data_IF_768854509152
#
_entry.id   IF_768854509152
#
_cell.length_a   1.000
_cell.length_b   1.000
_cell.length_c   1.000
_cell.angle_alpha   90.00
_cell.angle_beta   90.00
_cell.angle_gamma   90.00
#
_symmetry.space_group_name_H-M   'P 1'
#
loop_
_entity.id
_entity.type
_entity.pdbx_description
1 polymer ?
#
# COMPACT_ATOMS: atom_id res chain seq x y z
N UNK A 1 8.42 -30.33 -1.05
CA UNK A 1 9.35 -30.50 0.44
C UNK A 1 8.41 -31.28 1.40
N UNK A 2 9.11 -32.11 1.82
CA UNK A 2 8.66 -33.39 3.08
C UNK A 2 7.20 -33.71 2.52
N UNK A 3 7.30 -34.55 1.10
CA UNK A 3 6.47 -35.31 0.16
C UNK A 3 6.33 -36.86 1.48
N UNK A 4 6.43 -36.77 2.76
CA UNK A 4 6.41 -37.87 3.40
C UNK A 4 5.78 -37.10 4.86
N UNK A 5 5.36 -36.22 5.67
CA UNK A 5 4.94 -35.33 6.19
C UNK A 5 3.81 -35.17 6.16
N UNK A 6 3.06 -36.06 7.44
CA UNK A 6 1.87 -37.04 7.67
C UNK A 6 1.47 -37.72 8.70
N UNK A 7 0.61 -38.40 8.40
CA UNK A 7 0.28 -39.59 9.64
C UNK A 7 0.39 -40.68 9.35
N UNK A 8 1.64 -41.86 9.62
CA UNK A 8 1.74 -42.73 9.06
C UNK A 8 0.38 -43.78 10.03
N UNK A 9 -0.32 -44.78 9.51
CA UNK A 9 -0.82 -45.82 10.38
C UNK A 9 -0.07 -46.61 10.23
N UNK A 10 -0.15 -47.45 11.33
CA UNK A 10 0.87 -48.40 11.88
C UNK A 10 0.15 -49.67 12.65
N UNK A 11 -0.03 -50.85 12.13
CA UNK A 11 -0.77 -52.30 12.96
C UNK A 11 0.49 -52.94 13.39
N UNK A 12 0.46 -53.07 14.43
CA UNK A 12 1.74 -54.17 15.11
C UNK A 12 3.22 -53.40 14.47
N UNK A 13 3.58 -52.37 14.62
CA UNK A 13 4.76 -51.12 13.87
C UNK A 13 4.89 -51.32 12.22
N UNK A 14 4.04 -52.09 11.96
CA UNK A 14 4.02 -52.09 10.46
C UNK A 14 3.41 -51.39 9.68
N UNK A 15 3.73 -51.10 8.62
CA UNK A 15 3.06 -49.46 8.32
C UNK A 15 2.11 -49.80 7.23
N UNK A 16 0.68 -49.47 7.25
CA UNK A 16 -0.36 -49.85 6.67
C UNK A 16 -0.56 -48.68 5.55
N UNK A 17 -1.05 -47.30 5.79
CA UNK A 17 -1.49 -46.12 4.78
C UNK A 17 -0.57 -44.86 5.58
N UNK A 18 -1.10 -44.02 4.97
CA UNK A 18 -0.52 -42.74 5.59
C UNK A 18 -1.54 -41.21 4.60
N UNK A 19 -1.82 -40.74 5.66
CA UNK A 19 -2.32 -39.28 5.55
C UNK A 19 -1.40 -38.27 5.26
N UNK A 20 -1.70 -37.63 4.01
CA UNK A 20 -0.89 -36.25 4.06
C UNK A 20 -0.68 -34.83 5.24
N UNK A 21 -0.34 -34.29 5.12
CA UNK A 21 -0.72 -33.13 5.77
C UNK A 21 -1.62 -32.02 4.71
N UNK A 22 -2.15 -31.41 5.08
CA UNK A 22 -3.18 -30.22 4.85
C UNK A 22 -2.54 -29.13 3.64
N UNK A 23 -1.15 -29.29 3.62
CA UNK A 23 0.13 -28.16 3.40
C UNK A 23 0.85 -29.16 2.31
N UNK A 24 1.08 -28.24 1.00
CA UNK A 24 2.30 -28.13 0.45
C UNK A 24 3.39 -27.24 0.42
N UNK A 25 4.39 -27.53 -0.11
CA UNK A 25 5.34 -26.07 0.30
C UNK A 25 7.00 -26.89 -0.64
N UNK A 26 7.61 -26.01 -0.90
CA UNK A 26 9.21 -25.91 -1.49
C UNK A 26 9.46 -24.67 -2.51
N UNK A 27 10.16 -24.92 -2.80
CA UNK A 27 11.12 -24.14 -4.07
C UNK A 27 10.64 -24.53 -5.38
N UNK A 28 9.98 -23.04 -5.70
CA UNK A 28 9.94 -22.77 -7.21
C UNK A 28 10.77 -21.87 -7.97
N UNK A 29 10.87 -21.15 -9.40
CA UNK A 29 10.97 -20.12 -9.85
C UNK A 29 9.79 -19.54 -10.75
N UNK A 30 9.77 -18.37 -10.14
CA UNK A 30 9.23 -17.17 -10.86
C UNK A 30 9.99 -16.44 -11.92
N UNK A 31 9.47 -16.42 -12.90
CA UNK A 31 10.42 -15.55 -14.30
C UNK A 31 11.80 -15.80 -13.96
N UNK A 32 12.34 -16.71 -13.32
CA UNK A 32 13.84 -17.13 -13.52
C UNK A 32 14.29 -16.85 -11.70
N UNK A 33 13.25 -16.45 -11.10
CA UNK A 33 14.12 -15.88 -9.68
C UNK A 33 13.47 -16.84 -8.99
N UNK A 34 14.17 -17.53 -7.69
CA UNK A 34 13.79 -18.66 -6.94
C UNK A 34 12.80 -17.82 -5.80
N UNK A 35 11.88 -18.59 -5.44
CA UNK A 35 11.03 -18.38 -4.55
C UNK A 35 10.65 -19.65 -3.67
N UNK A 36 10.18 -19.43 -2.52
CA UNK A 36 9.59 -20.03 -1.82
C UNK A 36 8.04 -20.40 -1.79
N UNK A 37 7.96 -20.91 -1.56
CA UNK A 37 6.34 -21.26 -2.33
C UNK A 37 5.75 -22.39 -1.43
N UNK A 38 4.22 -21.62 -1.01
CA UNK A 38 3.70 -23.13 0.18
C UNK A 38 2.36 -22.66 0.31
N UNK A 39 1.47 -23.80 0.32
CA UNK A 39 -0.06 -23.44 0.55
C UNK A 39 -1.00 -24.44 1.39
N UNK A 40 -2.02 -24.22 1.47
CA UNK A 40 -3.22 -24.97 2.21
C UNK A 40 -3.41 -25.94 0.94
N UNK A 41 -4.31 -27.13 1.32
CA UNK A 41 -5.05 -28.03 0.47
C UNK A 41 -6.31 -28.56 0.87
N UNK A 42 -7.18 -27.80 0.96
CA UNK A 42 -8.29 -27.98 1.85
C UNK A 42 -9.46 -29.29 1.32
N UNK A 43 -8.39 -30.16 0.71
CA UNK A 43 -9.44 -31.24 0.23
C UNK A 43 -8.68 -32.12 0.95
N UNK A 44 -7.97 -32.12 1.89
CA UNK A 44 -7.12 -32.73 3.22
C UNK A 44 -7.91 -32.33 4.45
N UNK A 45 -8.90 -32.83 5.10
CA UNK A 45 -9.56 -32.30 6.80
C UNK A 45 -9.65 -30.44 6.47
N UNK A 46 -10.17 -30.39 5.21
CA UNK A 46 -10.39 -28.91 5.10
C UNK A 46 -9.85 -27.91 5.49
N UNK A 47 -8.28 -28.39 4.89
CA UNK A 47 -7.32 -27.38 5.32
C UNK A 47 -7.07 -26.67 6.58
N UNK A 48 -7.23 -27.56 7.71
CA UNK A 48 -7.51 -27.10 8.95
C UNK A 48 -5.77 -27.32 9.44
N UNK A 49 -5.62 -26.03 9.68
CA UNK A 49 -4.48 -25.43 10.21
C UNK A 49 -4.47 -25.74 11.75
N UNK A 50 -4.14 -27.20 12.30
CA UNK A 50 -4.42 -26.88 13.94
C UNK A 50 -2.65 -26.37 14.50
N UNK A 51 -2.58 -25.82 15.79
CA UNK A 51 -1.36 -25.02 16.24
C UNK A 51 -0.85 -26.46 16.76
N UNK A 52 -1.34 -27.54 16.91
CA UNK A 52 -0.92 -28.89 17.25
C UNK A 52 -0.36 -29.77 16.03
N UNK A 53 -0.46 -29.61 15.01
CA UNK A 53 -0.17 -29.87 13.99
C UNK A 53 1.04 -29.92 13.51
N UNK A 54 1.48 -31.20 12.90
CA UNK A 54 3.13 -30.98 11.81
C UNK A 54 3.27 -30.11 10.91
N UNK A 55 1.91 -29.70 10.25
CA UNK A 55 1.90 -28.62 9.39
C UNK A 55 2.66 -27.46 9.74
N UNK A 56 2.32 -27.34 11.17
CA UNK A 56 2.75 -25.54 11.80
C UNK A 56 4.26 -25.74 11.17
N UNK A 57 5.00 -27.10 11.77
CA UNK A 57 6.57 -26.87 11.48
C UNK A 57 6.55 -26.80 9.66
N UNK A 58 6.05 -27.14 9.20
CA UNK A 58 6.38 -27.05 7.71
C UNK A 58 6.35 -25.72 7.41
N UNK A 59 5.07 -24.85 7.74
CA UNK A 59 5.08 -23.42 7.09
C UNK A 59 6.22 -22.70 7.91
N UNK A 60 6.37 -22.77 8.97
CA UNK A 60 7.48 -22.26 9.88
C UNK A 60 9.24 -22.33 8.78
N UNK A 61 9.31 -24.02 8.75
CA UNK A 61 10.40 -23.66 8.15
C UNK A 61 10.57 -23.27 6.84
N UNK A 62 9.50 -23.15 6.00
CA UNK A 62 9.51 -22.04 4.63
C UNK A 62 9.75 -21.03 4.59
N UNK A 63 8.99 -20.59 5.79
CA UNK A 63 9.39 -18.99 6.34
C UNK A 63 10.90 -18.51 6.31
N UNK A 64 11.23 -19.54 7.82
CA UNK A 64 12.80 -19.73 7.80
C UNK A 64 13.62 -19.78 6.77
N UNK A 65 13.45 -20.62 5.83
CA UNK A 65 13.93 -20.81 4.46
C UNK A 65 14.02 -19.79 3.82
N UNK A 66 13.27 -18.89 3.92
CA UNK A 66 12.74 -18.01 3.01
C UNK A 66 13.64 -16.77 3.06
N UNK A 67 13.70 -16.77 4.54
CA UNK A 67 14.59 -15.69 5.13
C UNK A 67 15.99 -15.96 5.12
N UNK A 68 16.64 -17.15 5.77
CA UNK A 68 18.08 -17.79 4.94
C UNK A 68 18.50 -17.79 3.96
N UNK A 69 17.78 -18.02 2.71
CA UNK A 69 18.33 -17.90 1.46
C UNK A 69 18.30 -16.07 1.02
N UNK A 70 17.44 -16.01 1.91
CA UNK A 70 16.82 -14.45 1.07
C UNK A 70 16.53 -14.34 0.10
N UNK A 71 15.54 -15.13 -0.06
CA UNK A 71 14.36 -15.17 -1.48
C UNK A 71 13.14 -14.82 -0.98
N UNK A 72 12.19 -14.15 -1.98
CA UNK A 72 10.79 -14.04 -1.89
C UNK A 72 9.97 -15.59 -1.18
N UNK A 73 9.40 -15.23 -0.10
CA UNK A 73 8.08 -15.97 0.23
C UNK A 73 6.91 -15.81 -0.40
N UNK A 74 6.20 -16.69 -1.14
CA UNK A 74 4.66 -16.57 -1.66
C UNK A 74 3.71 -17.95 -1.22
N UNK A 75 2.65 -17.67 0.02
CA UNK A 75 1.78 -18.59 0.30
C UNK A 75 -0.15 -18.12 0.06
N UNK A 76 -0.07 -19.12 -0.39
CA UNK A 76 -1.38 -19.79 -0.96
C UNK A 76 -2.34 -20.25 0.45
N UNK A 77 -3.45 -19.50 0.64
CA UNK A 77 -3.94 -19.72 1.82
C UNK A 77 -5.57 -20.01 1.71
N UNK A 78 -6.13 -21.24 2.52
CA UNK A 78 -7.61 -21.97 2.26
C UNK A 78 -7.22 -22.60 3.39
N UNK A 79 -7.93 -22.27 4.59
CA UNK A 79 -8.33 -23.67 5.63
C UNK A 79 -9.10 -23.16 6.79
N UNK A 80 -10.10 -23.93 7.26
CA UNK A 80 -11.01 -23.55 8.33
C UNK A 80 -10.00 -22.96 9.71
N UNK A 81 -9.27 -23.16 9.71
CA UNK A 81 -8.15 -22.37 10.94
C UNK A 81 -8.08 -23.50 12.06
N UNK A 82 -8.28 -23.36 13.59
CA UNK A 82 -8.08 -24.14 14.68
C UNK A 82 -9.23 -25.34 14.53
N UNK A 83 -8.85 -26.73 14.89
CA UNK A 83 -10.13 -27.30 15.45
C UNK A 83 -9.98 -27.66 16.53
N UNK A 84 -11.63 -27.84 16.89
CA UNK A 84 -11.81 -27.75 18.27
C UNK A 84 -12.07 -29.43 18.71
N UNK A 85 -10.92 -30.59 17.70
CA UNK A 85 -11.33 -31.81 18.34
C UNK A 85 -9.58 -31.99 18.31
N UNK A 86 -8.91 -30.92 18.62
CA UNK A 86 -7.18 -31.40 19.22
C UNK A 86 -7.35 -31.23 20.11
N UNK A 87 -8.57 -30.73 21.65
CA UNK A 87 -8.95 -30.58 22.65
C UNK A 87 -8.39 -32.06 23.41
N UNK A 88 -8.22 -33.45 22.47
CA UNK A 88 -8.31 -34.79 22.44
C UNK A 88 -7.28 -35.02 23.80
N UNK A 89 -6.01 -34.18 24.34
CA UNK A 89 -5.53 -34.68 25.16
C UNK A 89 -5.43 -34.62 26.63
N UNK A 90 -6.92 -34.17 26.85
CA UNK A 90 -7.36 -33.82 28.28
C UNK A 90 -6.77 -31.92 28.68
N UNK A 91 -6.16 -31.25 28.43
CA UNK A 91 -6.09 -29.96 28.73
C UNK A 91 -6.05 -29.30 27.44
N UNK A 92 -6.72 -27.70 27.81
CA UNK A 92 -6.81 -26.23 26.46
C UNK A 92 -5.39 -26.20 26.47
N UNK A 93 -4.97 -25.89 25.08
CA UNK A 93 -3.27 -25.56 24.64
C UNK A 93 -3.71 -23.92 25.15
N UNK A 94 -2.77 -23.04 25.61
CA UNK A 94 -2.71 -22.15 26.03
C UNK A 94 -1.88 -20.81 24.56
N UNK A 95 -3.03 -20.38 24.06
CA UNK A 95 -2.15 -19.57 22.87
C UNK A 95 -1.05 -18.67 23.11
N UNK A 96 -0.03 -18.92 22.62
CA UNK A 96 1.23 -18.42 22.71
C UNK A 96 2.13 -17.57 21.48
N UNK A 97 2.47 -16.45 21.49
CA UNK A 97 3.44 -15.60 20.43
C UNK A 97 4.43 -16.19 19.66
N UNK A 98 5.40 -17.37 21.00
CA UNK A 98 6.59 -18.02 20.65
C UNK A 98 6.49 -19.08 19.27
N UNK A 99 5.48 -19.26 19.23
CA UNK A 99 5.86 -20.24 17.93
C UNK A 99 4.78 -19.96 16.81
N UNK A 100 3.83 -19.52 16.71
CA UNK A 100 2.64 -19.67 15.44
C UNK A 100 3.20 -18.57 14.15
N UNK A 101 3.34 -17.57 14.24
CA UNK A 101 3.83 -16.13 13.36
C UNK A 101 5.22 -15.51 13.50
N UNK A 102 6.10 -16.19 13.99
CA UNK A 102 7.01 -15.27 14.67
C UNK A 102 7.95 -15.31 13.14
N UNK A 103 7.96 -16.50 12.55
CA UNK A 103 8.82 -16.90 11.30
C UNK A 103 8.23 -15.82 10.37
N UNK A 104 7.40 -15.94 10.02
CA UNK A 104 6.86 -15.18 9.13
C UNK A 104 6.92 -13.33 9.04
N UNK A 105 6.33 -13.00 10.22
CA UNK A 105 7.28 -11.89 10.76
C UNK A 105 8.49 -11.22 10.28
N UNK A 106 9.42 -12.45 11.02
CA UNK A 106 10.87 -12.83 10.47
C UNK A 106 11.10 -12.41 9.09
N UNK A 107 10.70 -13.07 8.57
CA UNK A 107 10.77 -13.22 7.39
C UNK A 107 10.56 -12.54 5.87
N UNK A 108 9.35 -11.00 6.25
CA UNK A 108 8.95 -10.10 6.25
C UNK A 108 9.81 -8.69 6.44
N UNK A 109 10.46 -9.27 7.71
CA UNK A 109 12.00 -7.95 8.07
C UNK A 109 12.67 -8.21 6.88
N UNK A 110 13.14 -9.32 6.28
CA UNK A 110 14.23 -9.30 5.46
C UNK A 110 13.82 -9.40 3.56
N UNK A 111 12.65 -10.21 3.74
CA UNK A 111 12.21 -10.55 1.78
C UNK A 111 10.97 -9.90 1.81
N UNK A 112 10.80 -9.90 0.33
CA UNK A 112 9.04 -9.95 -0.27
C UNK A 112 8.26 -10.60 0.52
N UNK A 113 7.24 -11.13 0.75
CA UNK A 113 6.02 -11.70 1.15
C UNK A 113 4.72 -12.04 0.94
N UNK A 114 4.37 -12.37 0.10
CA UNK A 114 2.93 -12.21 -0.72
C UNK A 114 2.39 -13.19 -0.54
N UNK A 115 1.36 -13.45 0.31
CA UNK A 115 -0.21 -14.48 -0.13
C UNK A 115 -1.42 -13.74 -1.08
N UNK A 116 -1.86 -14.99 -1.25
CA UNK A 116 -3.27 -15.21 -1.93
C UNK A 116 -4.23 -15.88 -0.98
N UNK A 117 -5.51 -15.33 -0.99
CA UNK A 117 -6.26 -15.67 -0.21
C UNK A 117 -7.54 -16.32 -1.49
N UNK A 118 -7.46 -17.44 -2.22
CA UNK A 118 -8.14 -18.27 -2.82
C UNK A 118 -9.80 -19.13 -2.65
N UNK A 119 -9.72 -19.28 -0.95
CA UNK A 119 -10.54 -19.91 -0.46
C UNK A 119 -11.10 -19.12 1.21
N UNK A 120 -11.85 -20.09 1.77
CA UNK A 120 -12.19 -19.03 3.27
C UNK A 120 -10.91 -19.68 4.34
N UNK A 121 -10.61 -18.57 4.52
CA UNK A 121 -9.14 -18.88 5.36
C UNK A 121 -10.07 -18.16 6.69
N UNK A 122 -9.91 -19.11 7.44
CA UNK A 122 -10.02 -18.63 9.48
C UNK A 122 -9.12 -18.47 10.56
N UNK A 123 -9.10 -17.66 11.53
CA UNK A 123 -8.16 -17.83 12.88
C UNK A 123 -7.23 -17.42 12.26
N UNK A 124 -6.01 -18.51 12.17
CA UNK A 124 -4.49 -18.91 12.11
C UNK A 124 -3.87 -18.44 10.45
N UNK A 125 -4.56 -19.19 9.80
CA UNK A 125 -5.10 -18.92 8.26
C UNK A 125 -5.11 -17.77 7.63
N UNK A 126 -6.21 -17.20 8.34
CA UNK A 126 -6.52 -15.48 8.24
C UNK A 126 -5.32 -14.25 8.87
N UNK A 127 -5.01 -14.82 10.37
CA UNK A 127 -3.56 -14.08 10.83
C UNK A 127 -2.38 -14.07 9.58
N UNK A 128 -2.03 -15.34 9.12
CA UNK A 128 -0.35 -15.03 8.48
C UNK A 128 -1.39 -14.53 7.09
N UNK A 129 -2.01 -14.69 6.49
CA UNK A 129 -2.55 -13.94 5.40
C UNK A 129 -2.16 -12.36 5.67
N UNK A 130 -2.63 -11.54 7.15
CA UNK A 130 -2.22 -10.14 7.28
C UNK A 130 -1.01 -9.88 7.64
N UNK A 131 0.00 -10.93 7.83
CA UNK A 131 1.05 -10.23 7.79
C UNK A 131 2.22 -10.06 6.70
N UNK A 132 1.51 -10.14 5.14
CA UNK A 132 1.65 -10.25 3.81
C UNK A 132 2.03 -9.11 3.32
N UNK A 133 3.32 -8.40 2.66
CA UNK A 133 3.62 -7.24 2.09
C UNK A 133 2.51 -7.09 0.98
N UNK A 134 2.02 -8.03 0.08
CA UNK A 134 0.75 -8.00 -0.79
C UNK A 134 0.13 -9.21 -0.25
N UNK A 135 -1.30 -8.32 -0.72
CA UNK A 135 -2.44 -9.47 -0.24
C UNK A 135 -3.60 -9.27 -1.44
N UNK A 136 -3.46 -10.68 -2.06
CA UNK A 136 -4.65 -10.56 -3.31
C UNK A 136 -5.54 -12.00 -2.68
N UNK A 137 -6.86 -11.61 -3.33
CA UNK A 137 -7.69 -12.22 -2.83
C UNK A 137 -8.70 -12.52 -4.30
N UNK A 138 -9.33 -13.95 -4.29
CA UNK A 138 -10.43 -14.52 -5.04
C UNK A 138 -11.32 -14.17 -5.21
N UNK A 139 -12.72 -14.12 -6.14
CA UNK A 139 -14.18 -14.05 -5.85
C UNK A 139 -14.86 -15.41 -4.37
N UNK A 140 -13.69 -16.28 -4.40
CA UNK A 140 -14.43 -17.52 -3.46
C UNK A 140 -13.73 -16.85 -2.16
N UNK A 141 -12.73 -16.58 -2.16
CA UNK A 141 -11.72 -16.06 -0.81
C UNK A 141 -12.46 -15.45 0.16
N UNK A 142 -12.24 -15.85 1.13
CA UNK A 142 -13.04 -15.21 2.25
C UNK A 142 -12.24 -15.10 3.72
N UNK A 143 -11.98 -13.73 4.12
CA UNK A 143 -10.84 -13.75 5.77
C UNK A 143 -11.80 -13.58 6.90
N UNK A 144 -11.36 -14.11 8.03
CA UNK A 144 -12.33 -13.85 9.17
C UNK A 144 -11.54 -14.15 10.10
N UNK A 145 -11.78 -13.37 11.66
CA UNK A 145 -11.03 -13.58 12.55
C UNK A 145 -11.94 -14.93 13.78
N UNK A 146 -13.16 -15.28 13.10
CA UNK A 146 -13.94 -16.13 13.68
C UNK A 146 -15.56 -16.35 12.19
N UNK A 147 -15.51 -17.33 12.07
CA UNK A 147 -16.36 -17.86 11.11
C UNK A 147 -17.63 -17.58 11.37
N UNK A 148 -19.18 -17.39 10.50
CA UNK A 148 -20.62 -17.54 10.86
C UNK A 148 -21.30 -17.92 11.76
N UNK A 149 -20.55 -19.14 11.81
CA UNK A 149 -21.14 -19.70 13.44
C UNK A 149 -20.98 -19.27 14.51
N UNK A 150 -19.74 -18.73 14.70
CA UNK A 150 -19.21 -18.07 16.10
C UNK A 150 -19.73 -16.78 16.03
N UNK A 151 -20.04 -15.73 15.02
CA UNK A 151 -20.74 -14.69 14.76
C UNK A 151 -22.20 -15.26 15.15
N UNK A 152 -22.81 -15.97 14.49
CA UNK A 152 -23.76 -16.68 14.80
C UNK A 152 -24.64 -17.04 16.55
N UNK A 153 -23.28 -17.38 16.92
CA UNK A 153 -23.56 -18.22 18.45
C UNK A 153 -23.24 -16.83 19.54
N UNK A 154 -22.40 -15.64 19.47
CA UNK A 154 -22.22 -14.29 19.83
C UNK A 154 -22.91 -13.72 19.69
N UNK A 155 -23.23 -12.90 18.48
CA UNK A 155 -23.97 -11.95 18.09
C UNK A 155 -25.33 -12.21 18.31
N UNK A 156 -25.79 -13.37 17.70
CA UNK A 156 -27.12 -13.52 17.27
C UNK A 156 -27.36 -12.94 15.65
N UNK A 157 -26.43 -13.11 15.02
CA UNK A 157 -26.49 -12.70 13.98
C UNK A 157 -26.29 -13.54 12.34
N UNK A 158 -27.50 -14.06 11.72
CA UNK A 158 -27.03 -14.68 10.64
C UNK A 158 -26.59 -13.71 9.21
N UNK A 159 -25.22 -14.53 8.99
CA UNK A 159 -23.97 -13.80 8.18
C UNK A 159 -23.80 -14.85 7.04
N UNK A 160 -23.52 -14.58 5.37
CA UNK A 160 -23.34 -15.39 4.75
C UNK A 160 -21.89 -15.01 5.36
N UNK A 161 -20.27 -16.14 4.41
CA UNK A 161 -19.28 -15.90 4.58
C UNK A 161 -18.80 -14.52 3.55
N UNK A 162 -19.71 -14.64 2.58
CA UNK A 162 -19.50 -13.33 1.81
C UNK A 162 -19.64 -12.23 2.32
N UNK A 163 -20.72 -12.08 3.39
CA UNK A 163 -21.14 -10.82 3.71
C UNK A 163 -19.90 -10.39 4.91
N UNK A 164 -19.52 -11.66 5.41
CA UNK A 164 -18.70 -11.30 6.35
C UNK A 164 -17.54 -11.15 6.53
N UNK A 165 -16.76 -11.55 5.57
CA UNK A 165 -15.32 -11.50 5.09
C UNK A 165 -15.01 -11.92 3.45
N UNK A 166 -16.01 -11.25 3.16
CA UNK A 166 -15.41 -11.50 0.78
C UNK A 166 -15.06 -10.70 0.43
N UNK A 167 -14.47 -10.27 -0.76
CA UNK A 167 -13.60 -9.38 -1.34
C UNK A 167 -14.20 -8.07 -1.13
N UNK A 168 -15.70 -7.65 -1.26
CA UNK A 168 -16.61 -6.52 -1.12
C UNK A 168 -15.91 -5.57 0.49
N UNK A 169 -15.88 -6.98 1.25
CA UNK A 169 -15.50 -6.37 2.79
C UNK A 169 -14.11 -6.32 2.78
N UNK A 170 -13.30 -6.78 2.46
CA UNK A 170 -11.76 -6.77 2.57
C UNK A 170 -11.14 -5.73 1.54
N UNK A 171 -11.22 -5.96 0.48
CA UNK A 171 -10.96 -4.99 -1.10
C UNK A 171 -11.52 -3.99 -1.00
N UNK A 172 -12.63 -3.44 -0.66
CA UNK A 172 -13.50 -2.20 -0.57
C UNK A 172 -13.75 -1.38 0.46
N UNK A 173 -13.98 -2.01 1.81
CA UNK A 173 -14.62 -1.32 2.64
C UNK A 173 -13.37 -1.49 3.64
N UNK A 174 -12.75 -2.07 4.42
CA UNK A 174 -11.71 -2.54 5.33
C UNK A 174 -10.04 -2.60 4.52
N UNK A 175 -9.70 -2.14 2.88
CA UNK A 175 -9.02 -2.17 3.22
C UNK A 175 -7.49 -3.27 3.29
N UNK A 176 -7.99 -4.31 3.92
CA UNK A 176 -7.72 -5.67 4.75
C UNK A 176 -6.84 -6.49 3.63
N UNK A 177 -7.23 -6.54 2.40
CA UNK A 177 -6.60 -7.13 1.20
C UNK A 177 -6.23 -6.08 0.38
N UNK A 178 -5.33 -6.23 -0.31
CA UNK A 178 -4.89 -5.11 -1.31
C UNK A 178 -6.12 -4.79 -2.79
N UNK A 179 -5.65 -6.47 -3.29
CA UNK A 179 -6.26 -6.38 -4.30
C UNK A 179 -6.87 -7.35 -4.66
N UNK A 180 -8.49 -7.70 -5.76
CA UNK A 180 -9.12 -8.42 -6.08
C UNK A 180 -8.90 -9.23 -7.37
N UNK A 181 -8.18 -10.41 -7.25
CA UNK A 181 -8.23 -11.07 -8.69
C UNK A 181 -9.80 -11.67 -9.32
N UNK A 182 -9.75 -11.97 -10.35
CA UNK A 182 -10.60 -12.55 -11.03
C UNK A 182 -11.00 -14.07 -10.82
N UNK A 183 -10.14 -14.69 -10.79
CA UNK A 183 -9.51 -15.48 -10.48
C UNK A 183 -8.03 -16.30 -9.86
N UNK A 184 -7.74 -17.76 -9.77
CA UNK A 184 -6.99 -17.87 -8.97
C UNK A 184 -5.18 -17.33 -10.07
N UNK A 185 -5.69 -17.86 -11.57
CA UNK A 185 -4.47 -17.24 -12.37
C UNK A 185 -4.25 -16.15 -12.46
N UNK A 186 -5.11 -15.01 -12.37
CA UNK A 186 -5.30 -13.51 -11.91
C UNK A 186 -4.52 -13.31 -10.82
N UNK A 187 -4.75 -14.00 -9.70
CA UNK A 187 -4.01 -13.35 -8.70
C UNK A 187 -2.66 -14.35 -8.48
N UNK A 188 -2.30 -15.10 -9.39
CA UNK A 188 -0.83 -15.34 -9.61
C UNK A 188 -0.06 -14.40 -10.19
N UNK A 189 -1.09 -14.02 -11.48
CA UNK A 189 -0.63 -12.88 -12.31
C UNK A 189 0.03 -11.40 -11.58
N UNK A 190 -0.69 -11.29 -10.73
CA UNK A 190 -0.41 -10.19 -9.73
C UNK A 190 0.13 -10.35 -8.65
N UNK A 191 0.69 -11.63 -8.25
CA UNK A 191 1.83 -12.20 -7.27
C UNK A 191 2.77 -12.10 -7.93
N UNK A 192 3.25 -12.02 -8.93
CA UNK A 192 4.32 -11.94 -9.94
C UNK A 192 4.68 -10.68 -10.56
N UNK A 193 3.72 -9.75 -10.79
CA UNK A 193 3.61 -8.62 -10.77
C UNK A 193 4.33 -7.96 -10.24
N UNK A 194 3.68 -7.88 -9.12
CA UNK A 194 3.97 -7.49 -7.62
C UNK A 194 5.71 -7.62 -7.09
N UNK A 195 5.92 -8.62 -7.60
CA UNK A 195 7.40 -9.32 -6.95
C UNK A 195 8.53 -8.65 -8.25
N UNK A 196 8.03 -7.98 -9.58
CA UNK A 196 8.87 -7.65 -10.92
C UNK A 196 9.50 -6.60 -10.40
N UNK A 197 8.59 -5.47 -9.27
CA UNK A 197 8.66 -4.14 -8.62
C UNK A 197 10.38 -4.34 -7.81
N UNK A 198 10.52 -5.47 -6.50
CA UNK A 198 10.82 -5.46 -5.36
C UNK A 198 11.95 -6.76 -5.97
N UNK A 199 13.28 -6.13 -4.76
CA UNK A 199 14.63 -7.02 -4.95
C UNK A 199 14.03 -8.22 -4.47
N UNK A 200 14.94 -9.14 -4.34
CA UNK A 200 14.72 -10.49 -3.20
C UNK A 200 14.82 -10.42 -1.77
N UNK A 201 15.41 -9.56 -1.82
CA UNK A 201 15.77 -8.92 0.01
C UNK A 201 15.99 -7.63 -0.13
N UNK A 202 16.31 -7.14 1.42
CA UNK A 202 16.52 -5.97 1.89
C UNK A 202 18.16 -5.43 1.54
N UNK A 203 18.81 -6.37 1.49
CA UNK A 203 20.17 -6.51 0.97
C UNK A 203 20.57 -6.63 -0.05
N UNK A 204 19.12 -6.42 -1.21
CA UNK A 204 19.69 -5.32 -2.67
C UNK A 204 18.58 -4.57 -3.39
N UNK A 205 18.75 -4.14 -4.15
CA UNK A 205 18.13 -2.92 -4.83
C UNK A 205 17.41 -3.79 -5.92
N UNK A 206 15.88 -3.07 -5.92
CA UNK A 206 14.62 -3.10 -7.24
C UNK A 206 15.45 -3.39 -8.06
N UNK A 207 14.74 -4.40 -9.08
CA UNK A 207 15.61 -4.80 -10.37
C UNK A 207 15.38 -3.71 -11.36
N UNK A 208 16.59 -2.81 -12.05
CA UNK A 208 16.07 -1.95 -13.19
C UNK A 208 16.22 -3.09 -14.07
N UNK A 209 15.12 -2.85 -15.17
CA UNK A 209 14.73 -3.30 -16.31
C UNK A 209 15.17 -3.03 -17.91
N UNK A 210 15.92 -3.11 -18.87
CA UNK A 210 16.15 -2.66 -20.42
C UNK A 210 14.91 -2.04 -20.50
N UNK A 211 14.60 -0.95 -21.11
CA UNK A 211 13.29 -0.37 -21.85
C UNK A 211 13.75 0.55 -23.26
N UNK A 212 13.01 0.47 -23.71
CA UNK A 212 13.18 1.01 -25.13
C UNK A 212 12.62 2.35 -24.89
N UNK A 213 11.58 2.90 -23.83
CA UNK A 213 10.97 3.59 -23.78
C UNK A 213 12.07 5.22 -23.51
N UNK A 214 11.68 5.93 -24.42
CA UNK A 214 12.67 7.24 -23.95
C UNK A 214 12.52 8.14 -22.76
N UNK A 215 13.86 7.93 -21.94
CA UNK A 215 13.30 8.96 -20.82
C UNK A 215 13.34 10.33 -20.75
N UNK A 216 13.57 10.95 -22.11
CA UNK A 216 13.63 12.55 -22.06
C UNK A 216 12.09 13.06 -22.93
N UNK A 217 11.17 11.50 -23.47
CA UNK A 217 9.95 11.88 -24.32
C UNK A 217 9.37 12.99 -23.44
N UNK A 218 8.33 14.13 -24.47
CA UNK A 218 7.54 14.79 -23.68
C UNK A 218 6.73 14.55 -24.21
N UNK A 219 5.24 15.09 -22.75
CA UNK A 219 4.09 14.77 -23.31
C UNK A 219 2.83 15.55 -23.52
N UNK A 220 2.52 16.15 -24.49
CA UNK A 220 1.74 16.93 -25.26
C UNK A 220 0.70 16.67 -24.42
N UNK A 221 -0.05 15.83 -24.14
CA UNK A 221 -1.75 16.25 -23.39
C UNK A 221 -1.40 16.77 -21.62
N UNK A 222 -0.36 16.40 -21.23
CA UNK A 222 0.39 17.60 -19.92
C UNK A 222 -0.32 18.74 -19.59
N UNK A 223 -0.23 19.53 -20.79
CA UNK A 223 -0.28 21.03 -21.02
C UNK A 223 -1.64 21.40 -20.59
N UNK A 224 -2.35 20.58 -21.38
CA UNK A 224 -4.15 20.46 -20.66
C UNK A 224 -5.27 19.79 -19.87
N UNK A 225 -4.44 18.61 -19.54
CA UNK A 225 -4.48 17.88 -18.43
C UNK A 225 -5.42 18.29 -17.29
N UNK A 226 -4.63 19.66 -16.74
CA UNK A 226 -5.71 19.86 -15.66
C UNK A 226 -6.22 21.07 -15.90
N UNK A 227 -7.60 20.74 -15.71
CA UNK A 227 -8.61 21.86 -16.42
C UNK A 227 -8.23 23.35 -15.55
N UNK A 228 -8.30 24.90 -16.57
CA UNK A 228 -8.35 25.83 -16.19
C UNK A 228 -9.21 26.67 -14.91
N UNK A 229 -10.18 25.62 -15.11
CA UNK A 229 -11.61 25.70 -13.86
C UNK A 229 -11.08 25.45 -12.53
N UNK A 230 -10.93 25.96 -11.58
CA UNK A 230 -10.67 25.39 -10.43
C UNK A 230 -10.92 24.21 -9.51
N UNK A 231 -12.33 24.36 -9.79
CA UNK A 231 -13.39 23.52 -9.30
C UNK A 231 -13.55 22.01 -9.94
N UNK A 232 -12.79 22.10 -11.23
CA UNK A 232 -12.87 20.72 -12.23
C UNK A 232 -12.18 19.94 -12.11
N UNK A 233 -12.29 18.73 -11.79
CA UNK A 233 -11.46 17.69 -11.31
C UNK A 233 -10.79 16.79 -12.86
N UNK A 234 -9.40 16.23 -12.93
CA UNK A 234 -8.56 15.59 -13.73
C UNK A 234 -8.40 13.97 -13.72
N UNK A 235 -8.64 13.22 -14.59
CA UNK A 235 -7.70 11.83 -14.21
C UNK A 235 -6.36 11.62 -13.98
N UNK A 236 -6.28 11.57 -12.61
CA UNK A 236 -4.62 11.67 -12.29
C UNK A 236 -3.82 10.22 -12.82
N UNK A 237 -5.19 9.03 -12.66
CA UNK A 237 -4.41 7.95 -13.65
C UNK A 237 -3.97 8.46 -15.02
N UNK A 238 -4.26 9.26 -15.51
CA UNK A 238 -3.78 9.27 -17.00
C UNK A 238 -2.43 10.16 -16.83
N UNK A 239 -2.59 11.17 -15.75
CA UNK A 239 -0.93 11.39 -15.33
C UNK A 239 0.04 9.99 -15.49
N UNK A 240 -0.49 9.26 -14.62
CA UNK A 240 0.51 8.73 -14.13
C UNK A 240 0.83 7.60 -15.54
N UNK A 241 -0.05 7.40 -16.49
CA UNK A 241 0.06 6.56 -17.88
C UNK A 241 1.20 7.15 -18.83
N UNK A 242 1.05 8.63 -18.52
CA UNK A 242 1.76 9.63 -19.40
C UNK A 242 3.43 9.20 -19.11
N UNK A 243 3.86 9.36 -17.56
CA UNK A 243 4.97 9.34 -16.92
C UNK A 243 5.71 8.25 -16.70
N UNK A 244 5.05 7.08 -16.69
CA UNK A 244 5.78 6.03 -16.46
C UNK A 244 5.93 4.82 -17.97
N UNK A 245 6.71 4.24 -17.92
CA UNK A 245 7.36 3.34 -19.13
C UNK A 245 5.99 2.63 -20.23
N UNK A 246 5.70 3.26 -21.08
CA UNK A 246 4.84 2.31 -21.96
C UNK A 246 3.45 2.35 -21.37
N UNK A 247 3.33 3.62 -20.53
CA UNK A 247 1.99 3.62 -19.31
C UNK A 247 1.49 2.14 -18.62
N UNK A 248 2.52 1.34 -18.78
CA UNK A 248 2.52 0.10 -17.74
C UNK A 248 2.58 0.66 -16.21
N UNK A 249 1.47 -0.01 -15.26
CA UNK A 249 1.87 0.15 -14.17
C UNK A 249 0.71 -0.98 -13.02
N UNK A 250 0.96 -1.20 -12.03
CA UNK A 250 0.19 -1.87 -11.07
C UNK A 250 -0.11 -1.10 -9.52
N UNK A 251 -1.13 -0.98 -9.86
CA UNK A 251 -2.26 -0.10 -8.50
C UNK A 251 -2.19 -0.97 -7.23
N UNK A 252 -1.84 -0.99 -6.36
CA UNK A 252 -2.45 -1.39 -4.91
C UNK A 252 -3.39 -0.50 -4.67
N UNK A 253 -4.35 -1.41 -3.64
CA UNK A 253 -5.42 -1.09 -3.52
C UNK A 253 -6.53 -0.37 -4.42
N UNK A 254 -6.50 -0.47 -5.56
CA UNK A 254 -7.32 0.76 -6.40
C UNK A 254 -9.12 0.47 -5.98
N UNK A 255 -9.33 -0.20 -5.29
CA UNK A 255 -10.76 0.04 -4.86
C UNK A 255 -10.98 0.71 -3.71
N UNK A 256 -9.83 0.64 -2.85
CA UNK A 256 -9.75 1.15 -1.03
C UNK A 256 -9.45 2.78 -1.37
N UNK A 257 -9.89 3.05 -0.31
CA UNK A 257 -9.66 4.90 0.09
C UNK A 257 -9.28 5.71 -1.42
N UNK A 258 -10.40 5.83 -1.95
CA UNK A 258 -10.09 5.98 -3.82
C UNK A 258 -9.60 7.52 -4.02
N UNK A 259 -8.90 8.27 -2.48
CA UNK A 259 -8.89 9.99 -2.80
C UNK A 259 -7.24 9.52 -2.83
N UNK A 260 -6.72 8.67 -3.03
CA UNK A 260 -4.99 8.45 -3.20
C UNK A 260 -5.03 7.50 -4.27
N UNK A 261 -4.06 7.16 -4.73
CA UNK A 261 -3.51 6.29 -5.65
C UNK A 261 -1.89 5.52 -5.31
N UNK A 262 -1.80 4.50 -5.02
CA UNK A 262 -0.72 3.98 -5.00
C UNK A 262 -0.23 3.10 -5.89
N UNK A 263 0.81 3.22 -6.24
CA UNK A 263 1.12 2.93 -7.40
C UNK A 263 2.23 2.39 -7.72
N UNK A 264 2.30 1.03 -8.40
CA UNK A 264 4.39 0.54 -8.48
C UNK A 264 4.16 0.91 -10.12
N UNK A 265 5.70 1.54 -10.68
CA UNK A 265 5.68 1.48 -11.79
C UNK A 265 7.36 1.72 -12.37
N UNK A 266 7.14 2.05 -13.55
CA UNK A 266 8.83 1.80 -13.45
C UNK A 266 9.23 3.29 -15.14
N UNK A 267 10.00 3.63 -15.19
CA UNK A 267 10.46 4.60 -15.48
C UNK A 267 11.85 4.96 -15.71
N UNK A 268 12.08 4.52 -17.03
CA UNK A 268 13.68 4.32 -17.79
C UNK A 268 13.95 3.28 -17.23
N UNK A 269 13.18 2.23 -16.83
CA UNK A 269 13.58 0.56 -16.42
C UNK A 269 13.39 0.67 -15.05
N UNK A 270 13.83 2.24 -13.68
CA UNK A 270 13.77 2.16 -12.36
C UNK A 270 12.86 1.80 -12.02
N UNK A 271 12.56 0.94 -11.31
CA UNK A 271 11.33 0.75 -10.67
C UNK A 271 11.03 1.99 -9.36
N UNK A 272 9.83 2.05 -9.10
CA UNK A 272 9.37 3.92 -8.40
C UNK A 272 8.13 3.64 -7.60
N UNK A 273 7.83 4.06 -6.44
CA UNK A 273 6.59 4.14 -6.36
C UNK A 273 6.11 5.22 -5.98
N UNK A 274 4.85 5.09 -6.78
CA UNK A 274 3.80 6.66 -7.00
C UNK A 274 2.68 6.51 -6.36
N UNK A 275 2.54 7.55 -5.53
CA UNK A 275 1.69 8.17 -4.35
C UNK A 275 0.92 9.55 -5.16
N UNK A 276 -0.42 9.38 -5.81
CA UNK A 276 -0.97 10.58 -6.45
C UNK A 276 -2.70 10.34 -6.09
N UNK A 277 -2.29 11.94 -5.34
CA UNK A 277 -4.15 12.33 -5.27
C UNK A 277 -4.69 11.81 -6.18
N UNK A 278 -6.21 11.95 -5.96
CA UNK A 278 -7.67 11.63 -6.83
C UNK A 278 -7.93 12.57 -6.55
N UNK A 279 -8.24 13.94 -7.54
CA UNK A 279 -9.02 14.73 -7.62
C UNK A 279 -10.71 14.82 -7.95
N UNK A 280 -10.70 13.76 -8.40
CA UNK A 280 -12.16 12.93 -8.93
C UNK A 280 -12.82 12.26 -7.73
N UNK A 281 -12.17 11.94 -6.81
CA UNK A 281 -12.77 11.62 -5.09
C UNK A 281 -12.53 12.40 -4.24
N UNK A 282 -13.36 13.47 -3.88
CA UNK A 282 -13.46 14.03 -2.39
C UNK A 282 -12.31 15.08 -2.57
N UNK A 283 -12.09 15.72 -3.81
CA UNK A 283 -11.75 16.61 -4.14
C UNK A 283 -10.25 16.12 -4.05
N UNK A 284 -9.31 14.91 -3.58
CA UNK A 284 -7.93 14.52 -3.48
C UNK A 284 -7.70 14.98 -2.17
N UNK A 285 -9.10 15.29 -0.77
CA UNK A 285 -8.77 15.44 0.32
C UNK A 285 -8.01 13.81 0.66
N UNK A 286 -7.16 14.12 1.90
CA UNK A 286 -6.69 13.23 3.07
C UNK A 286 -7.60 12.96 4.08
N UNK A 287 -8.75 11.52 3.59
CA UNK A 287 -9.32 11.15 4.96
C UNK A 287 -8.33 10.10 5.38
N UNK A 288 -8.92 9.51 6.81
CA UNK A 288 -8.09 8.74 7.77
C UNK A 288 -7.60 7.60 7.06
N UNK A 289 -8.47 6.67 6.12
CA UNK A 289 -8.43 5.71 5.24
C UNK A 289 -6.99 5.65 4.43
N UNK A 290 -7.28 7.21 3.67
CA UNK A 290 -6.11 7.57 2.69
C UNK A 290 -5.30 7.24 3.31
N UNK A 291 -4.96 8.07 4.28
CA UNK A 291 -3.79 8.59 5.47
C UNK A 291 -3.00 7.45 5.78
N UNK A 292 -3.85 5.96 6.29
CA UNK A 292 -3.09 4.79 6.77
C UNK A 292 -2.57 4.16 5.24
N UNK A 293 -3.44 4.11 3.72
CA UNK A 293 -2.76 3.80 2.76
C UNK A 293 -1.99 4.51 1.93
N UNK A 294 -1.57 5.46 2.01
CA UNK A 294 -0.81 5.90 1.81
C UNK A 294 0.36 5.92 2.60
N UNK A 295 0.70 6.21 3.87
CA UNK A 295 1.48 5.52 5.06
C UNK A 295 2.24 4.24 4.82
N UNK A 296 1.05 3.24 4.50
CA UNK A 296 0.92 1.86 4.52
C UNK A 296 2.08 1.75 3.46
N UNK A 297 2.05 2.12 2.10
CA UNK A 297 2.26 2.14 0.73
C UNK A 297 3.69 2.71 0.56
N UNK A 298 4.61 4.31 1.71
CA UNK A 298 5.76 4.37 1.62
C UNK A 298 6.37 3.58 2.50
N UNK A 299 6.04 3.47 3.83
CA UNK A 299 6.75 2.43 4.22
C UNK A 299 6.57 1.04 3.36
N UNK A 300 6.03 0.51 2.74
CA UNK A 300 6.88 -0.74 2.27
C UNK A 300 7.57 -0.25 0.54
N UNK A 301 7.68 0.67 0.06
CA UNK A 301 8.60 1.11 -0.77
C UNK A 301 9.84 1.81 -0.36
N UNK A 302 9.87 2.02 0.99
CA UNK A 302 11.11 2.69 2.15
C UNK A 302 11.75 1.66 2.46
N UNK A 303 10.91 0.04 2.68
CA UNK A 303 11.66 -1.40 3.54
C UNK A 303 12.58 -2.05 2.57
N UNK A 304 12.04 -1.88 0.97
CA UNK A 304 12.52 -2.23 -0.05
C UNK A 304 13.38 -1.43 -1.02
N UNK A 305 13.80 -0.58 -0.16
CA UNK A 305 14.66 0.63 -0.87
C UNK A 305 14.18 0.77 -2.57
N UNK A 306 12.50 1.63 -2.67
CA UNK A 306 12.27 1.88 -3.56
C UNK A 306 11.58 3.52 -3.56
N UNK A 307 12.58 4.06 -4.63
CA UNK A 307 12.24 5.70 -4.66
C UNK A 307 10.52 6.09 -4.82
N UNK A 308 10.25 6.99 -3.98
CA UNK A 308 9.07 7.34 -4.42
C UNK A 308 9.03 8.70 -5.40
N UNK A 309 7.92 8.79 -6.16
CA UNK A 309 7.40 9.92 -6.47
C UNK A 309 5.65 10.19 -6.28
N UNK A 310 5.98 11.86 -5.64
CA UNK A 310 4.41 12.29 -5.33
C UNK A 310 3.90 12.89 -6.43
N UNK A 311 2.51 12.76 -6.89
CA UNK A 311 2.02 13.72 -7.64
C UNK A 311 1.20 14.15 -6.95
N UNK A 312 1.17 15.70 -6.43
CA UNK A 312 0.40 16.44 -5.47
C UNK A 312 -0.95 17.23 -6.24
N UNK A 313 -1.83 16.97 -5.70
CA UNK A 313 -3.24 17.28 -5.78
C UNK A 313 -3.94 17.29 -4.74
N UNK A 314 -3.50 17.96 -3.69
CA UNK A 314 -4.13 18.10 -2.59
C UNK A 314 -4.89 19.31 -2.01
N UNK A 315 -6.39 19.02 -1.41
CA UNK A 315 -6.96 20.53 -0.64
C UNK A 315 -6.60 20.42 0.54
N UNK A 316 -6.14 19.53 1.78
CA UNK A 316 -5.74 19.45 2.78
C UNK A 316 -6.46 17.94 3.24
N UNK A 317 -6.49 17.90 4.54
CA UNK A 317 -7.50 16.58 5.27
C UNK A 317 -8.74 17.08 5.29
N UNK A 318 -9.66 15.46 5.13
CA UNK A 318 -11.13 15.89 5.24
C UNK A 318 -11.48 16.50 6.21
N UNK A 319 -12.20 17.41 6.04
CA UNK A 319 -13.20 18.11 7.69
C UNK A 319 -14.39 17.52 7.50
N UNK A 320 -14.76 17.90 8.61
CA UNK A 320 -16.13 17.63 8.96
C UNK A 320 -16.72 17.01 10.15
N UNK A 321 -17.79 16.35 10.72
CA UNK A 321 -17.70 15.69 11.91
C UNK A 321 -17.60 14.49 11.89
N UNK A 322 -17.91 13.42 10.65
CA UNK A 322 -17.34 12.00 10.61
C UNK A 322 -15.71 12.19 10.53
N UNK A 323 -15.51 13.56 10.28
CA UNK A 323 -13.72 13.46 9.46
C UNK A 323 -12.92 13.10 10.91
N UNK A 324 -13.66 14.04 11.87
CA UNK A 324 -13.55 14.03 13.25
C UNK A 324 -13.44 12.47 14.36
N UNK A 325 -14.45 12.12 14.02
CA UNK A 325 -15.15 11.12 14.43
C UNK A 325 -14.07 9.91 14.27
N UNK A 326 -13.61 9.57 12.86
CA UNK A 326 -12.87 8.65 12.41
C UNK A 326 -11.13 8.95 12.58
N UNK A 327 -10.70 9.79 13.86
CA UNK A 327 -9.81 10.56 13.93
C UNK A 327 -8.82 10.62 12.44
N UNK A 328 -9.28 11.72 11.56
CA UNK A 328 -8.91 12.00 10.37
C UNK A 328 -7.23 12.83 10.38
N UNK A 329 -7.33 13.32 11.48
CA UNK A 329 -6.48 14.43 12.08
C UNK A 329 -4.73 13.17 12.61
N UNK A 330 -5.55 12.46 13.29
CA UNK A 330 -4.45 11.41 13.72
C UNK A 330 -3.63 10.67 12.52
N UNK A 331 -4.87 9.88 11.71
CA UNK A 331 -3.83 8.89 10.52
C UNK A 331 -3.25 9.84 9.95
N UNK A 332 -3.63 10.87 9.60
CA UNK A 332 -2.71 12.25 8.66
C UNK A 332 -1.54 12.22 8.72
N UNK A 333 -1.26 12.48 10.42
CA UNK A 333 0.01 12.97 10.77
C UNK A 333 0.46 11.45 11.24
N UNK A 334 -0.06 10.79 10.83
CA UNK A 334 1.10 9.33 11.34
C UNK A 334 1.51 9.05 9.39
N UNK A 335 0.52 9.22 8.50
CA UNK A 335 0.65 9.55 7.24
C UNK A 335 2.34 10.47 7.12
N UNK A 336 1.93 11.66 7.57
CA UNK A 336 2.94 12.33 7.72
C UNK A 336 4.35 12.19 8.38
N UNK A 337 4.40 11.62 9.55
CA UNK A 337 5.19 10.79 9.91
C UNK A 337 5.98 9.95 9.38
N UNK A 338 5.14 9.35 8.70
CA UNK A 338 5.84 8.07 8.20
C UNK A 338 6.78 8.51 6.69
N UNK A 339 5.98 9.63 5.85
CA UNK A 339 6.53 10.26 4.87
C UNK A 339 8.12 11.28 5.10
N UNK A 340 8.15 12.08 6.65
CA UNK A 340 9.32 12.42 6.97
C UNK A 340 10.29 11.67 7.32
N UNK A 341 9.81 10.11 8.21
CA UNK A 341 10.50 9.15 8.39
C UNK A 341 11.43 8.33 7.34
N UNK A 342 10.81 8.32 5.91
CA UNK A 342 11.20 7.51 4.66
C UNK A 342 12.83 7.36 4.63
N UNK A 343 13.93 6.92 4.26
CA UNK A 343 15.18 6.49 4.01
C UNK A 343 15.49 6.70 2.23
N UNK A 344 14.58 6.34 1.77
CA UNK A 344 14.58 6.10 0.37
C UNK A 344 14.22 7.89 -0.04
N UNK A 345 14.85 8.00 -1.05
CA UNK A 345 14.52 9.23 -1.79
C UNK A 345 13.39 9.60 -2.54
N UNK A 346 12.76 10.81 -1.80
CA UNK A 346 11.61 11.37 -2.89
C UNK A 346 11.23 12.34 -3.12
N UNK A 347 10.51 12.40 -4.37
CA UNK A 347 10.30 13.07 -5.37
C UNK A 347 9.49 13.97 -5.54
N UNK A 348 8.79 15.05 -5.26
CA UNK A 348 7.22 15.66 -4.96
C UNK A 348 7.23 16.11 -6.40
N UNK A 349 6.48 16.23 -7.36
CA UNK A 349 5.27 16.94 -8.37
C UNK A 349 4.41 17.65 -8.07
N UNK A 350 4.07 19.20 -7.87
CA UNK A 350 2.96 19.83 -7.24
C UNK A 350 2.46 20.09 -8.86
N UNK A 351 1.22 19.30 -9.53
CA UNK A 351 0.66 19.24 -10.10
C UNK A 351 -0.99 20.46 -10.37
N UNK A 352 -1.49 20.34 -8.89
CA UNK A 352 -2.42 21.37 -9.24
C UNK A 352 -2.21 21.98 -7.40
N UNK A 353 -3.04 21.57 -6.39
CA UNK A 353 -3.44 22.22 -5.43
C UNK A 353 -2.19 21.10 -4.07
N UNK A 354 -1.73 21.95 -3.07
CA UNK A 354 -0.83 21.83 -2.14
C UNK A 354 -1.10 22.35 -0.87
N UNK A 355 -2.01 21.63 0.30
CA UNK A 355 -2.61 22.91 1.05
C UNK A 355 -2.35 21.90 2.43
N UNK A 356 -1.80 23.00 3.38
CA UNK A 356 -2.23 22.53 4.98
C UNK A 356 -0.93 21.34 5.34
N UNK A 357 -1.51 20.63 6.61
CA UNK A 357 -0.79 19.86 7.09
C UNK A 357 -0.36 18.34 5.88
N UNK A 358 -1.91 18.19 5.46
CA UNK A 358 -1.79 17.18 4.24
C UNK A 358 -1.03 17.45 2.82
N UNK A 359 -0.62 18.26 2.04
CA UNK A 359 0.43 19.11 1.53
C UNK A 359 1.66 19.00 2.01
N UNK A 360 2.07 18.79 3.35
CA UNK A 360 3.25 18.77 4.14
C UNK A 360 3.37 17.08 3.68
N UNK A 361 2.71 16.33 3.95
CA UNK A 361 3.41 15.03 4.21
C UNK A 361 3.20 14.35 2.47
N UNK A 362 3.52 15.01 1.65
CA UNK A 362 4.19 14.77 0.17
C UNK A 362 5.47 14.94 -0.04
N UNK A 363 5.79 15.29 1.31
CA UNK A 363 8.48 15.61 0.66
C UNK A 363 8.63 15.37 2.24
N UNK A 364 9.42 14.80 2.24
CA UNK A 364 10.54 13.98 3.18
C UNK A 364 11.69 14.28 4.07
N UNK A 365 11.86 16.07 3.72
CA UNK A 365 12.83 17.18 4.62
C UNK A 365 13.72 16.44 5.71
N UNK A 366 14.01 15.19 5.51
CA UNK A 366 15.25 14.38 6.82
C UNK A 366 16.31 13.97 5.70
N UNK A 367 16.02 14.59 3.89
CA UNK A 367 16.95 14.25 2.99
C UNK A 367 16.67 15.14 2.26
N UNK A 368 17.64 15.56 0.85
CA UNK A 368 17.75 16.58 0.20
C UNK A 368 16.27 15.99 -0.78
N UNK A 369 15.57 17.20 -0.80
CA UNK A 369 14.01 16.49 -0.91
C UNK A 369 13.68 17.99 -2.45
N UNK A 370 13.60 17.11 -3.28
CA UNK A 370 13.74 18.17 -4.85
C UNK A 370 11.81 17.93 -4.93
N UNK A 371 11.31 19.05 -5.35
CA UNK A 371 10.01 19.77 -5.57
C UNK A 371 10.15 20.46 -6.64
N UNK A 372 8.74 19.82 -7.26
CA UNK A 372 8.54 20.83 -8.48
C UNK A 372 7.27 20.86 -8.74
N UNK A 373 6.75 22.55 -9.67
CA UNK A 373 5.49 22.41 -9.58
C UNK A 373 5.36 22.92 -11.01
N UNK A 374 3.73 22.66 -11.17
CA UNK A 374 3.25 22.64 -12.62
C UNK A 374 2.93 24.41 -12.41
N UNK A 375 2.95 25.23 -13.77
CA UNK A 375 2.61 26.37 -13.82
C UNK A 375 1.03 26.45 -13.32
N UNK A 376 0.28 25.28 -13.64
CA UNK A 376 -1.14 25.55 -12.70
C UNK A 376 -1.25 25.27 -10.86
N UNK A 377 0.20 25.24 -10.59
CA UNK A 377 0.49 25.58 -9.01
C UNK A 377 -0.26 26.18 -7.79
N UNK A 378 -1.60 25.85 -7.14
CA UNK A 378 -2.01 26.39 -6.10
C UNK A 378 -1.96 25.97 -4.83
N UNK A 379 -0.90 26.77 -4.27
CA UNK A 379 -0.57 26.43 -2.64
C UNK A 379 -0.83 27.40 -1.48
N UNK A 380 -0.85 26.98 -0.12
CA UNK A 380 -0.70 27.55 0.83
C UNK A 380 -1.11 27.25 2.07
N UNK A 381 -0.98 27.55 3.60
CA UNK A 381 -2.00 27.04 4.51
C UNK A 381 -2.93 26.51 4.49
N UNK A 382 -4.25 27.63 3.98
CA UNK A 382 -5.39 27.15 3.95
C UNK A 382 -5.77 27.62 2.52
N UNK A 383 -6.86 26.93 1.87
CA UNK A 383 -7.49 27.67 0.72
C UNK A 383 -8.51 29.25 1.16
N UNK A 384 -8.11 30.28 0.51
CA UNK A 384 -8.40 31.46 0.43
C UNK A 384 -9.93 31.48 0.94
N UNK A 385 -10.67 31.01 0.04
CA UNK A 385 -12.44 30.99 -0.51
C UNK A 385 -13.17 30.32 1.78
N UNK A 386 -11.97 29.29 1.90
CA UNK A 386 -12.74 29.34 3.71
C UNK A 386 -11.84 30.31 4.46
N UNK A 387 -10.50 30.72 4.37
CA UNK A 387 -9.93 30.88 5.42
C UNK A 387 -9.80 32.28 5.29
N UNK A 388 -10.41 33.43 4.36
CA UNK A 388 -10.90 34.42 4.59
C UNK A 388 -12.22 34.65 5.41
N UNK A 389 -12.83 33.60 5.12
CA UNK A 389 -14.32 34.06 6.44
C UNK A 389 -14.26 33.75 7.67
N UNK A 390 -13.16 33.06 7.50
CA UNK A 390 -12.61 32.27 9.15
C UNK A 390 -12.05 33.99 9.80
N UNK A 391 -10.58 34.12 8.99
CA UNK A 391 -9.96 34.97 9.55
C UNK A 391 -10.38 36.81 9.40
N UNK A 392 -11.19 37.07 8.43
CA UNK A 392 -11.56 38.45 8.45
C UNK A 392 -12.60 38.54 8.49
N UNK A 393 -13.63 37.71 9.73
CA UNK A 393 -15.36 36.96 9.94
C UNK A 393 -15.12 38.48 10.48
N UNK A 394 -14.38 39.55 11.46
CA UNK A 394 -14.65 41.21 12.10
C UNK A 394 -15.19 41.85 10.77
N UNK A 395 -13.94 41.76 10.35
CA UNK A 395 -13.95 43.19 9.07
C UNK A 395 -15.37 43.11 8.08
N UNK A 396 -15.14 41.88 7.97
CA UNK A 396 -16.87 41.61 7.02
C UNK A 396 -18.12 41.74 7.24
N UNK A 397 -18.16 41.42 8.38
CA UNK A 397 -19.15 41.32 9.58
C UNK A 397 -19.67 43.15 9.73
N UNK A 398 -18.51 43.91 9.69
CA UNK A 398 -18.51 45.31 9.98
C UNK A 398 -19.05 46.35 9.01
N UNK A 399 -18.43 45.79 8.04
CA UNK A 399 -18.93 46.12 6.39
C UNK A 399 -19.94 46.51 5.92
N UNK A 400 -20.48 47.72 5.33
CA UNK A 400 -21.41 48.03 4.62
C UNK A 400 -22.44 47.04 3.91
N UNK A 401 -21.34 46.28 3.30
CA UNK A 401 -21.58 45.48 2.21
C UNK A 401 -20.51 43.99 2.65
N UNK A 402 -21.36 43.27 3.33
CA UNK A 402 -19.98 42.35 3.98
C UNK A 402 -20.08 41.07 2.47
N UNK A 403 -20.33 40.99 1.54
CA UNK A 403 -20.15 40.10 0.43
C UNK A 403 -19.56 40.58 -0.64
N UNK A 404 -19.44 42.44 -0.90
CA UNK A 404 -18.11 43.25 -1.71
C UNK A 404 -17.29 42.89 -0.69
N UNK A 405 -17.13 43.15 0.75
CA UNK A 405 -16.00 43.10 1.40
C UNK A 405 -15.17 42.06 1.16
N UNK A 406 -15.95 40.93 1.64
CA UNK A 406 -15.34 39.72 1.51
C UNK A 406 -14.90 39.61 -0.14
N UNK A 407 -15.65 39.73 -1.11
CA UNK A 407 -14.69 39.73 -2.57
C UNK A 407 -13.65 40.42 -2.91
N UNK A 408 -13.56 41.83 -2.20
CA UNK A 408 -12.34 42.49 -2.09
C UNK A 408 -11.25 42.05 -1.40
N UNK A 409 -11.41 41.42 -0.53
CA UNK A 409 -10.52 40.82 0.49
C UNK A 409 -10.09 39.38 -0.29
N UNK A 410 -10.88 38.17 -0.81
CA UNK A 410 -10.60 37.24 -1.84
C UNK A 410 -9.54 37.63 -3.37
N UNK A 411 -10.35 38.45 -3.84
CA UNK A 411 -9.34 38.97 -4.79
C UNK A 411 -7.91 39.56 -4.64
N UNK A 412 -7.96 40.40 -3.48
CA UNK A 412 -6.63 40.88 -2.89
C UNK A 412 -5.62 39.90 -2.94
N UNK A 413 -5.93 38.75 -1.58
CA UNK A 413 -5.35 37.60 -1.69
C UNK A 413 -5.10 36.76 -2.75
N UNK A 414 -5.89 36.75 -3.76
CA UNK A 414 -5.39 35.57 -5.00
C UNK A 414 -4.04 36.31 -6.05
N UNK A 415 -3.99 37.94 -5.43
CA UNK A 415 -2.73 38.26 -6.67
C UNK A 415 -1.75 37.87 -6.16
N UNK A 416 -1.39 36.68 -4.50
CA UNK A 416 -0.41 36.69 -4.31
C UNK A 416 -0.26 35.06 -4.28
N UNK A 417 -1.02 34.58 -4.94
CA UNK A 417 -1.60 32.93 -5.17
C UNK A 417 -1.07 32.85 -6.53
N UNK A 418 0.20 33.42 -6.89
CA UNK A 418 0.90 33.08 -8.27
C UNK A 418 2.06 31.93 -7.89
N UNK A 419 2.27 30.60 -8.42
CA UNK A 419 3.63 29.68 -8.49
C UNK A 419 4.78 30.28 -8.42
N UNK A 420 4.97 31.25 -9.51
CA UNK A 420 6.10 31.98 -10.01
C UNK A 420 6.54 32.51 -8.69
N UNK A 421 6.22 33.81 -8.14
CA UNK A 421 6.44 34.41 -7.12
C UNK A 421 6.52 33.32 -5.83
N UNK A 422 5.96 32.86 -5.77
CA UNK A 422 7.00 31.18 -4.95
C UNK A 422 8.08 31.14 -5.29
N UNK A 423 8.35 30.42 -6.67
CA UNK A 423 9.92 30.47 -7.45
C UNK A 423 10.72 31.38 -7.16
N UNK A 424 10.61 32.64 -7.81
CA UNK A 424 11.03 33.89 -7.70
C UNK A 424 11.68 34.21 -5.69
N UNK A 425 11.03 33.80 -4.65
CA UNK A 425 11.41 33.81 -3.43
C UNK A 425 12.20 32.31 -2.95
N UNK A 426 11.89 31.17 -3.71
CA UNK A 426 12.53 30.02 -3.98
C UNK A 426 11.98 29.24 -2.71
N UNK A 427 10.51 29.50 -2.40
CA UNK A 427 9.87 28.59 -1.81
C UNK A 427 9.52 27.08 -2.35
N UNK A 428 9.90 26.69 -3.37
CA UNK A 428 9.44 25.61 -4.37
C UNK A 428 10.82 25.36 -5.12
N UNK A 429 11.82 24.20 -5.69
CA UNK A 429 12.97 24.33 -6.42
C UNK A 429 13.11 24.77 -7.76
N UNK A 430 11.45 24.43 -8.66
CA UNK A 430 11.35 24.48 -10.16
C UNK A 430 9.98 25.15 -10.34
N UNK A 431 9.48 25.20 -11.39
CA UNK A 431 8.28 25.37 -11.96
C UNK A 431 8.91 24.95 -13.40
N UNK A 432 9.04 23.86 -13.95
CA UNK A 432 8.85 22.92 -15.01
C UNK A 432 7.65 22.96 -15.76
N UNK A 433 7.61 22.89 -17.33
CA UNK A 433 7.15 22.56 -18.05
C UNK A 433 6.09 21.14 -18.04
N UNK A 434 5.13 20.99 -17.95
CA UNK A 434 4.33 19.93 -17.46
C UNK A 434 4.60 18.77 -18.74
N UNK A 435 4.75 18.54 -19.88
CA UNK A 435 5.41 17.92 -20.29
C UNK A 435 7.02 17.31 -20.53
N UNK A 436 7.49 17.81 -20.18
CA UNK A 436 8.75 17.70 -19.34
C UNK A 436 8.97 16.56 -18.01
N UNK A 437 8.09 15.97 -17.38
CA UNK A 437 7.79 15.73 -16.27
C UNK A 437 8.45 14.86 -15.80
N UNK A 438 8.40 13.51 -17.12
CA UNK A 438 9.21 12.54 -16.75
C UNK A 438 10.11 12.28 -17.19
N UNK A 439 11.09 13.27 -17.62
CA UNK A 439 12.12 13.67 -18.10
C UNK A 439 13.03 14.04 -16.19
N UNK A 440 12.43 14.48 -15.64
CA UNK A 440 13.07 14.90 -14.27
C UNK A 440 12.54 14.00 -13.50
N UNK A 441 11.63 12.97 -13.45
CA UNK A 441 11.56 11.51 -12.75
C UNK A 441 12.58 10.71 -12.65
N UNK A 442 13.06 10.95 -14.17
CA UNK A 442 13.97 10.08 -14.96
C UNK A 442 15.58 9.73 -14.11
N UNK A 443 15.94 11.36 -14.70
CA UNK A 443 16.90 11.90 -13.63
C UNK A 443 17.56 11.58 -11.77
N UNK A 444 16.02 12.14 -11.41
CA UNK A 444 15.78 11.52 -9.98
C UNK A 444 16.61 10.22 -9.71
N UNK A 445 15.95 9.58 -10.59
CA UNK A 445 15.57 7.72 -9.87
C UNK A 445 17.36 7.24 -10.43
N UNK A 446 17.90 7.96 -11.50
CA UNK A 446 19.29 7.17 -12.00
C UNK A 446 19.92 7.85 -10.48
N UNK A 447 20.13 9.05 -9.95
CA UNK A 447 20.41 9.72 -8.98
C UNK A 447 20.35 8.96 -7.71
N UNK A 448 18.80 8.34 -7.76
CA UNK A 448 18.25 8.10 -6.20
C UNK A 448 19.16 6.52 -6.37
N UNK A 449 19.36 5.78 -7.46
CA UNK A 449 19.28 4.42 -7.45
C UNK A 449 20.85 4.59 -6.98
N UNK A 450 21.82 5.35 -7.54
CA UNK A 450 23.12 5.30 -7.49
C UNK A 450 23.79 5.40 -5.90
N UNK A 451 22.96 6.66 -5.21
CA UNK A 451 22.60 6.67 -3.81
C UNK A 451 22.64 5.50 -2.80
N UNK A 452 21.19 4.81 -2.65
CA UNK A 452 20.89 3.92 -2.60
C UNK A 452 21.27 2.96 -1.99
N UNK A 453 22.84 2.50 -3.13
CA UNK A 453 23.53 1.25 -2.86
C UNK A 453 24.30 1.49 -1.41
N UNK A 454 24.76 2.32 -1.18
CA UNK A 454 25.12 2.80 0.05
C UNK A 454 24.08 2.59 1.26
N UNK A 455 22.80 2.23 0.97
CA UNK A 455 21.79 2.31 2.24
C UNK A 455 21.42 0.87 2.21
N UNK A 456 21.52 -0.21 1.77
CA UNK A 456 20.89 -1.58 1.98
C UNK A 456 21.06 -2.02 3.32
N UNK A 457 20.08 -3.29 3.27
CA UNK A 457 19.69 -3.95 4.39
C UNK A 457 18.69 -3.56 5.50
N UNK A 458 18.55 -3.92 6.57
CA UNK A 458 17.32 -3.87 7.49
C UNK A 458 16.95 -1.95 7.67
N UNK A 459 16.26 -1.68 6.83
CA UNK A 459 15.23 -0.06 7.71
C UNK A 459 15.15 0.07 9.20
N UNK A 460 15.44 0.75 9.75
CA UNK A 460 15.47 0.68 11.21
C UNK A 460 14.51 1.99 11.45
N UNK A 461 13.35 1.60 11.71
CA UNK A 461 12.00 2.05 12.16
C UNK A 461 12.43 3.13 13.42
N UNK A 462 12.65 4.33 13.81
CA UNK A 462 13.29 5.08 14.83
C UNK A 462 11.58 5.41 15.40
N UNK A 463 11.43 5.64 17.14
CA UNK A 463 10.57 6.16 17.03
C UNK A 463 8.87 5.21 17.52
N UNK A 464 8.16 5.78 17.65
CA UNK A 464 6.80 5.59 17.76
C UNK A 464 5.83 6.25 17.03
N UNK A 465 5.25 5.58 16.05
CA UNK A 465 4.32 6.65 15.18
C UNK A 465 3.16 7.12 15.97
N UNK A 466 2.70 8.24 15.38
CA UNK A 466 1.44 8.75 16.69
C UNK A 466 0.13 7.81 16.29
#
# INVERSE_FOLDING_TARGET
MGGLAGYGIYEDGSFQDFKPLPYIGGLAKVDGRRVVVGGHDFTVSGGAADISTQERFKNLFLADMAREYRIPLMMFHEGAGANVAAEGDGYGHLPSSFDVFGPDILAGVEVPVIYDVAGAAAGGVAAHAMLGHFVVMTPQGALFAGGPPLVKRALGADVTKAELGGPDVHVMASGAVDNRAVDEYDAIAQMKKFLSYFPDNVYAQPPVWPTNDPPDREEEELLSIVPRERTRPYNMRRVVELLVDDGDYFEIQPEYATTVHTILARVGGYPVGIVANNPRMLAGAMTAASADKQGHFVELCDHFHMPVVFLADVPGFMLGVQAERTGTLRHGMRAYWGMYMASVPVFTIITRKNFGMAGQATANVGRSNYRVGWPSGDWGSIPIEGGVAAAYKREIAAAPDPDAKRREIEAHLLQFRNPFRTAEAFGIEDIIDPRQTRSYIHRFLELSYESLSSQLGVVRKGGVRP
#
